data_IF_460607579777
#
_entry.id   IF_460607579777
#
_cell.length_a   1.000
_cell.length_b   1.000
_cell.length_c   1.000
_cell.angle_alpha   90.00
_cell.angle_beta   90.00
_cell.angle_gamma   90.00
#
_symmetry.space_group_name_H-M   'P 1'
#
loop_
_entity.id
_entity.type
_entity.pdbx_description
1 polymer ?
#
# COMPACT_ATOMS: atom_id res chain seq x y z
N UNK A 1 15.63 -6.00 -8.73
CA UNK A 1 14.29 -5.24 -8.96
C UNK A 1 14.39 -5.18 -7.49
N UNK A 2 13.78 -3.91 -7.50
CA UNK A 2 13.98 -3.49 -5.81
C UNK A 2 13.12 -2.45 -6.19
N UNK A 3 11.62 -2.71 -5.95
CA UNK A 3 10.34 -1.88 -5.60
C UNK A 3 9.84 -2.63 -4.40
N UNK A 4 10.43 -1.91 -3.41
CA UNK A 4 9.35 -1.93 -2.15
C UNK A 4 8.39 -0.99 -2.25
N UNK A 5 7.67 -0.73 -2.20
CA UNK A 5 6.46 0.07 -1.39
C UNK A 5 6.70 0.43 0.31
N UNK A 6 7.29 1.61 -0.18
CA UNK A 6 6.90 1.92 1.29
C UNK A 6 5.82 2.50 1.68
N UNK A 7 5.37 1.95 2.98
CA UNK A 7 4.20 2.35 3.80
C UNK A 7 4.32 3.72 3.81
N UNK A 8 3.55 4.86 2.93
CA UNK A 8 3.37 5.81 3.19
C UNK A 8 1.93 6.03 3.97
N UNK A 9 1.63 7.12 4.61
CA UNK A 9 0.13 6.70 5.38
C UNK A 9 -0.80 5.92 4.89
N UNK A 10 -1.47 4.76 4.85
CA UNK A 10 -1.76 3.77 3.79
C UNK A 10 -3.58 4.24 4.31
N UNK A 11 -3.98 4.61 3.10
CA UNK A 11 -5.38 4.32 2.70
C UNK A 11 -5.70 3.37 2.40
N UNK A 12 -6.46 2.59 3.10
CA UNK A 12 -6.62 1.47 3.00
C UNK A 12 -7.59 0.96 2.16
N UNK A 13 -7.20 0.58 0.37
CA UNK A 13 -8.24 0.89 -0.58
C UNK A 13 -8.92 -0.58 -0.08
N UNK A 14 -10.27 -0.50 0.51
CA UNK A 14 -11.53 -1.21 0.03
C UNK A 14 -11.81 -1.40 -1.12
N UNK A 15 -11.55 -2.32 -1.95
CA UNK A 15 -11.90 -2.24 -3.43
C UNK A 15 -13.33 -3.39 -2.97
N UNK A 16 -14.61 -2.54 -3.48
CA UNK A 16 -15.92 -2.71 -3.84
C UNK A 16 -15.64 -3.12 -4.97
N UNK A 17 -15.85 -4.23 -5.84
CA UNK A 17 -16.20 -4.68 -7.26
C UNK A 17 -17.72 -4.00 -7.88
N UNK A 18 -17.82 -3.62 -8.57
CA UNK A 18 -18.90 -3.47 -9.39
C UNK A 18 -18.03 -3.45 -10.79
N UNK A 19 -18.32 -3.51 -11.64
CA UNK A 19 -17.90 -3.52 -13.02
C UNK A 19 -18.94 -3.02 -14.08
N UNK A 20 -18.86 -2.08 -14.76
CA UNK A 20 -19.12 -1.07 -15.75
C UNK A 20 -18.72 -0.06 -16.82
N UNK A 21 -19.07 -0.16 -17.55
CA UNK A 21 -17.93 0.41 -18.42
C UNK A 21 -18.52 2.20 -18.98
N UNK A 22 -17.96 3.23 -19.11
CA UNK A 22 -18.50 4.77 -19.64
C UNK A 22 -16.98 5.09 -20.16
N UNK A 23 -16.96 5.37 -21.47
CA UNK A 23 -16.23 6.00 -22.12
C UNK A 23 -16.20 7.93 -21.72
N UNK A 24 -15.42 8.83 -21.16
CA UNK A 24 -15.30 9.99 -20.71
C UNK A 24 -14.13 10.02 -20.55
N UNK A 25 -13.00 10.21 -21.49
CA UNK A 25 -12.08 11.23 -20.93
C UNK A 25 -11.87 12.46 -21.02
N UNK A 26 -12.40 13.15 -19.69
CA UNK A 26 -12.14 14.92 -19.63
C UNK A 26 -11.11 15.32 -18.63
N UNK A 27 -10.28 15.60 -18.83
CA UNK A 27 -9.09 16.31 -17.97
C UNK A 27 -9.52 17.29 -16.84
N UNK A 28 -10.78 17.66 -16.92
CA UNK A 28 -11.03 18.84 -15.86
C UNK A 28 -12.50 18.78 -15.01
N UNK A 29 -12.70 17.26 -14.48
CA UNK A 29 -13.08 16.90 -13.53
C UNK A 29 -13.66 17.30 -12.59
N UNK A 30 -14.39 18.16 -11.77
CA UNK A 30 -14.88 18.59 -10.54
C UNK A 30 -15.83 18.07 -9.79
N UNK A 31 -15.28 16.82 -8.93
CA UNK A 31 -16.42 16.49 -8.19
C UNK A 31 -17.08 17.04 -6.95
N UNK A 32 -16.25 18.01 -6.72
CA UNK A 32 -16.88 18.78 -5.70
C UNK A 32 -17.95 19.73 -5.79
N UNK A 33 -17.88 20.48 -7.58
CA UNK A 33 -18.66 21.19 -7.84
C UNK A 33 -20.19 19.83 -8.53
N UNK A 34 -20.00 18.76 -8.56
CA UNK A 34 -21.39 17.89 -8.75
C UNK A 34 -22.00 17.84 -7.54
N UNK A 35 -21.45 17.25 -6.32
CA UNK A 35 -21.33 17.25 -5.07
C UNK A 35 -22.29 18.47 -4.54
N UNK A 36 -21.61 19.44 -4.31
CA UNK A 36 -21.08 20.69 -3.09
C UNK A 36 -22.24 22.35 -4.06
N UNK A 37 -21.86 22.34 -5.12
CA UNK A 37 -22.58 22.97 -6.00
C UNK A 37 -21.43 24.39 -6.18
N UNK A 38 -19.86 23.90 -5.57
CA UNK A 38 -19.22 25.01 -5.62
C UNK A 38 -17.84 24.42 -5.88
N UNK A 39 -17.05 25.16 -6.82
CA UNK A 39 -15.61 24.48 -7.28
C UNK A 39 -14.67 23.77 -6.17
N UNK A 40 -13.96 22.83 -6.42
CA UNK A 40 -13.18 22.47 -5.62
C UNK A 40 -11.94 22.67 -5.04
N UNK A 41 -11.50 24.81 -6.00
CA UNK A 41 -10.37 24.97 -5.66
C UNK A 41 -10.78 25.99 -4.98
N UNK A 42 -12.26 26.01 -4.32
CA UNK A 42 -12.68 26.54 -3.02
C UNK A 42 -12.08 26.74 -1.82
N UNK A 43 -11.51 27.78 -1.33
CA UNK A 43 -10.62 28.13 0.11
C UNK A 43 -11.25 27.60 1.07
N UNK A 44 -11.79 26.77 2.03
CA UNK A 44 -12.38 26.25 2.99
C UNK A 44 -11.79 26.80 4.28
N UNK A 45 -9.97 26.52 4.46
CA UNK A 45 -9.21 27.34 5.79
C UNK A 45 -8.34 27.60 4.95
N UNK A 46 -7.34 28.25 6.06
CA UNK A 46 -6.24 28.48 5.96
C UNK A 46 -5.01 27.36 7.04
N UNK A 47 -4.08 27.11 6.50
CA UNK A 47 -3.11 26.66 7.37
C UNK A 47 -1.85 26.80 7.66
N UNK A 48 -1.24 28.33 8.56
CA UNK A 48 0.00 28.49 8.69
C UNK A 48 0.22 29.79 7.49
N UNK A 49 -1.15 30.52 6.80
CA UNK A 49 -1.28 31.07 5.74
C UNK A 49 -1.45 30.35 4.31
N UNK A 50 -1.21 28.01 4.40
CA UNK A 50 -1.35 28.11 3.26
C UNK A 50 -3.17 27.56 3.02
N UNK A 51 -3.30 28.18 1.93
CA UNK A 51 -5.13 27.31 1.51
C UNK A 51 -5.09 25.93 1.71
N UNK A 52 -6.13 25.30 1.87
CA UNK A 52 -6.55 24.09 2.16
C UNK A 52 -8.09 24.42 1.41
N UNK A 53 -8.14 23.38 0.34
CA UNK A 53 -9.26 23.63 -0.58
C UNK A 53 -10.24 23.11 -0.56
N UNK A 54 -11.47 23.10 -0.80
CA UNK A 54 -12.57 22.30 -0.82
C UNK A 54 -12.74 20.67 -0.92
N UNK A 55 -11.96 20.52 -2.31
CA UNK A 55 -11.41 19.18 -2.56
C UNK A 55 -10.46 18.22 -1.94
N UNK A 56 -9.66 19.01 -1.35
CA UNK A 56 -8.27 18.47 -0.63
C UNK A 56 -9.02 17.95 1.25
N UNK A 57 -10.31 18.61 1.51
CA UNK A 57 -11.03 18.64 2.69
C UNK A 57 -11.91 17.81 2.81
N UNK A 58 -12.83 18.10 1.40
CA UNK A 58 -13.97 17.52 0.93
C UNK A 58 -13.56 15.71 0.98
N UNK A 59 -12.33 15.51 0.60
CA UNK A 59 -12.15 13.75 0.41
C UNK A 59 -11.45 12.99 1.77
N UNK A 60 -10.99 13.99 2.69
CA UNK A 60 -10.82 13.48 4.59
C UNK A 60 -11.99 13.30 4.98
N UNK A 61 -13.32 14.60 4.69
CA UNK A 61 -14.36 14.17 5.28
C UNK A 61 -15.26 13.34 4.72
N UNK A 62 -15.47 12.86 3.35
CA UNK A 62 -15.70 11.95 2.74
C UNK A 62 -15.35 10.43 3.63
N UNK A 63 -14.08 10.26 3.74
CA UNK A 63 -13.30 8.87 4.43
C UNK A 63 -13.58 8.65 6.14
N UNK A 64 -13.37 10.39 6.69
CA UNK A 64 -14.46 9.71 7.84
C UNK A 64 -15.47 9.82 7.81
N UNK A 65 -16.11 10.38 7.16
CA UNK A 65 -17.66 10.03 7.26
C UNK A 65 -17.80 8.23 7.06
N UNK A 66 -17.43 7.75 6.08
CA UNK A 66 -17.57 6.34 5.45
C UNK A 66 -17.23 5.54 7.26
N UNK A 67 -15.88 5.77 6.99
CA UNK A 67 -15.39 5.01 8.52
C UNK A 67 -16.23 5.17 9.57
N UNK A 68 -16.98 6.03 9.82
CA UNK A 68 -17.56 6.74 11.06
C UNK A 68 -19.28 5.66 10.98
N UNK A 69 -19.68 5.86 9.73
CA UNK A 69 -20.95 5.15 9.78
C UNK A 69 -20.76 3.82 9.43
N UNK A 70 -19.99 3.22 8.78
CA UNK A 70 -19.83 2.11 8.55
C UNK A 70 -19.52 0.70 10.26
N UNK A 71 -19.10 1.80 11.08
CA UNK A 71 -18.63 1.64 12.34
C UNK A 71 -19.65 1.53 13.24
N UNK A 72 -20.58 2.14 13.11
CA UNK A 72 -21.84 2.72 13.83
C UNK A 72 -23.41 1.79 13.03
N UNK A 73 -23.39 1.37 12.13
CA UNK A 73 -24.23 1.03 11.29
C UNK A 73 -24.48 -0.07 12.03
N UNK A 74 -23.25 -0.97 12.38
CA UNK A 74 -23.18 -2.32 12.87
C UNK A 74 -23.70 -2.77 14.21
N UNK A 75 -24.16 -1.21 14.76
CA UNK A 75 -24.23 -0.83 16.43
C UNK A 75 -25.43 -0.32 16.61
N UNK A 76 -26.29 0.05 15.49
CA UNK A 76 -27.58 1.21 16.04
C UNK A 76 -28.82 -0.22 15.75
N UNK A 77 -29.49 0.18 16.88
CA UNK A 77 -31.10 -0.31 16.49
C UNK A 77 -31.87 0.65 15.86
N UNK A 78 -32.61 0.64 15.05
CA UNK A 78 -33.38 1.24 14.10
C UNK A 78 -34.71 2.09 14.58
N UNK A 79 -34.87 2.17 15.79
CA UNK A 79 -35.21 3.23 16.62
C UNK A 79 -35.23 4.03 17.18
N UNK A 80 -34.25 4.66 16.74
CA UNK A 80 -33.88 6.05 16.86
C UNK A 80 -34.21 7.28 16.39
N UNK A 81 -35.16 8.19 17.10
CA UNK A 81 -35.55 9.71 16.29
C UNK A 81 -34.78 10.69 16.11
N UNK A 82 -33.08 10.25 16.23
CA UNK A 82 -32.42 11.12 16.22
C UNK A 82 -31.37 11.06 14.91
N UNK A 83 -30.97 12.21 14.44
CA UNK A 83 -30.29 11.36 13.08
C UNK A 83 -28.82 11.58 13.59
N UNK A 84 -28.28 9.92 12.96
CA UNK A 84 -27.22 9.73 13.10
C UNK A 84 -26.01 10.73 13.79
N UNK A 85 -25.56 12.05 12.47
CA UNK A 85 -24.85 13.01 12.89
C UNK A 85 -25.23 14.13 13.66
N UNK A 86 -26.13 13.85 14.51
CA UNK A 86 -26.49 14.67 15.43
C UNK A 86 -26.41 14.03 16.85
N UNK A 87 -26.06 12.43 16.76
CA UNK A 87 -25.76 11.58 18.16
C UNK A 87 -24.71 12.27 18.71
N UNK A 88 -25.03 12.56 20.18
CA UNK A 88 -23.35 12.89 20.78
C UNK A 88 -22.47 11.77 21.31
N UNK A 89 -21.36 12.49 20.81
CA UNK A 89 -20.17 11.34 20.79
C UNK A 89 -20.08 10.30 22.13
N UNK A 90 -20.72 10.95 23.34
CA UNK A 90 -20.74 10.75 24.83
C UNK A 90 -21.68 11.43 25.54
N UNK A 91 -22.26 11.01 27.00
CA UNK A 91 -23.65 11.49 27.37
C UNK A 91 -22.81 12.60 27.91
N UNK A 92 -21.28 12.70 28.23
CA UNK A 92 -21.06 14.16 28.93
C UNK A 92 -20.34 15.55 28.06
N UNK A 93 -20.21 15.02 26.72
CA UNK A 93 -20.09 15.85 25.57
C UNK A 93 -20.72 16.58 25.13
N UNK A 94 -20.70 18.02 24.69
CA UNK A 94 -22.20 18.44 23.59
C UNK A 94 -21.86 18.32 22.28
N UNK A 95 -20.44 17.44 21.70
CA UNK A 95 -19.76 17.43 20.55
C UNK A 95 -20.81 15.99 19.77
N UNK A 96 -21.46 16.29 18.61
CA UNK A 96 -21.88 15.45 18.06
C UNK A 96 -20.85 14.48 17.06
N UNK A 97 -21.44 13.01 16.84
CA UNK A 97 -20.98 12.94 15.47
C UNK A 97 -20.39 13.29 14.42
N UNK A 98 -21.12 14.43 13.74
CA UNK A 98 -20.58 15.15 12.78
C UNK A 98 -19.67 16.03 13.35
N UNK A 99 -19.68 16.33 14.18
CA UNK A 99 -18.39 17.06 14.65
C UNK A 99 -17.45 16.96 14.69
N UNK A 100 -17.43 15.96 15.49
CA UNK A 100 -16.22 15.10 15.42
C UNK A 100 -15.53 14.31 14.22
N UNK A 101 -16.14 13.68 13.54
CA UNK A 101 -15.83 13.88 12.00
C UNK A 101 -15.73 15.09 11.23
N UNK A 102 -16.18 16.14 11.45
CA UNK A 102 -15.34 17.49 10.40
C UNK A 102 -14.47 18.00 11.16
N UNK A 103 -14.20 17.63 12.53
CA UNK A 103 -12.62 17.99 13.18
C UNK A 103 -11.52 17.06 12.74
N UNK A 104 -11.87 15.95 12.47
CA UNK A 104 -10.95 14.82 12.28
C UNK A 104 -10.84 14.96 10.91
N UNK A 105 -11.61 15.24 10.01
CA UNK A 105 -11.19 15.63 8.49
C UNK A 105 -10.15 16.80 8.70
N UNK A 106 -10.47 17.61 9.33
CA UNK A 106 -9.93 19.30 9.68
C UNK A 106 -8.15 18.52 9.93
N UNK A 107 -8.24 18.11 10.89
CA UNK A 107 -6.74 17.52 11.06
C UNK A 107 -5.92 16.77 10.16
N UNK A 108 -6.94 15.79 9.61
CA UNK A 108 -5.88 15.63 8.28
C UNK A 108 -5.80 16.50 7.26
N UNK A 109 -6.56 17.37 6.96
CA UNK A 109 -6.01 18.06 5.84
C UNK A 109 -5.11 18.95 5.89
N UNK A 110 -4.77 19.26 7.47
CA UNK A 110 -4.12 20.27 7.98
C UNK A 110 -2.75 19.67 7.81
N UNK A 111 -2.90 18.31 8.55
CA UNK A 111 -1.15 17.36 8.24
C UNK A 111 -0.69 17.34 7.34
N UNK A 112 -1.76 17.51 6.38
CA UNK A 112 -1.16 17.06 4.38
C UNK A 112 -0.55 18.50 4.41
N UNK A 113 -1.25 19.54 4.43
CA UNK A 113 -0.59 21.21 4.74
C UNK A 113 0.68 21.27 5.55
N UNK A 114 0.55 20.88 6.58
CA UNK A 114 2.18 20.95 7.46
C UNK A 114 3.12 20.35 6.72
N UNK A 115 2.79 19.16 6.68
CA UNK A 115 4.32 18.08 6.22
C UNK A 115 4.74 18.82 4.63
N UNK A 116 3.61 18.81 3.69
CA UNK A 116 4.01 19.83 2.87
C UNK A 116 5.14 20.82 2.76
N UNK A 117 4.62 21.89 3.72
CA UNK A 117 5.54 22.88 4.22
C UNK A 117 7.11 22.65 4.83
N UNK A 118 6.72 21.38 5.87
CA UNK A 118 8.03 21.19 6.84
C UNK A 118 8.64 20.48 5.49
N UNK A 119 8.46 19.64 4.84
CA UNK A 119 9.07 19.32 3.69
C UNK A 119 9.29 19.78 2.91
N UNK A 120 9.13 20.61 2.37
CA UNK A 120 10.15 21.74 1.62
C UNK A 120 10.69 22.58 2.07
N UNK A 121 10.58 22.88 3.21
CA UNK A 121 11.39 23.92 4.36
C UNK A 121 13.00 23.07 4.62
N UNK A 122 12.86 21.73 4.75
CA UNK A 122 13.83 21.09 4.84
C UNK A 122 14.52 20.17 3.86
N UNK A 123 14.16 20.59 2.55
CA UNK A 123 14.57 20.19 1.21
C UNK A 123 14.06 18.87 0.90
N UNK A 124 13.09 18.21 1.41
CA UNK A 124 12.26 17.21 0.83
C UNK A 124 11.54 17.90 -0.25
N UNK A 125 11.21 16.57 -1.04
CA UNK A 125 10.37 17.18 -2.52
C UNK A 125 9.74 15.93 -3.23
N UNK A 126 9.00 16.36 -3.70
CA UNK A 126 8.18 14.88 -4.92
C UNK A 126 9.03 15.15 -6.17
N UNK A 127 9.95 13.87 -6.39
CA UNK A 127 10.78 13.59 -7.21
C UNK A 127 10.40 13.40 -8.36
N UNK A 128 11.25 13.12 -9.36
CA UNK A 128 10.97 12.47 -10.71
C UNK A 128 10.76 11.33 -10.65
N UNK A 129 11.56 10.45 -9.65
CA UNK A 129 11.74 9.33 -9.82
C UNK A 129 10.33 8.50 -8.73
N UNK A 130 9.95 9.65 -7.38
CA UNK A 130 8.44 9.30 -7.17
C UNK A 130 7.59 9.33 -8.08
N UNK A 131 7.30 10.47 -9.37
CA UNK A 131 6.12 10.09 -10.36
C UNK A 131 6.33 9.41 -11.10
N UNK A 132 7.85 8.88 -11.63
CA UNK A 132 7.67 7.57 -12.10
C UNK A 132 6.89 6.25 -11.65
N UNK A 133 7.44 6.03 -10.13
CA UNK A 133 6.51 5.25 -9.46
C UNK A 133 5.20 5.31 -9.06
N UNK A 134 4.37 6.59 -8.75
CA UNK A 134 3.23 6.84 -8.78
C UNK A 134 2.45 6.47 -9.92
N UNK A 135 3.30 6.36 -11.04
CA UNK A 135 2.66 6.39 -12.52
C UNK A 135 2.35 4.92 -12.58
N UNK A 136 3.22 3.91 -12.16
CA UNK A 136 3.24 2.71 -12.07
C UNK A 136 2.16 1.82 -11.75
N UNK A 137 2.21 2.66 -10.00
CA UNK A 137 1.22 2.30 -8.97
C UNK A 137 -0.30 2.46 -10.02
N UNK A 138 -0.23 3.77 -10.19
CA UNK A 138 -1.36 4.11 -10.86
C UNK A 138 -1.93 3.50 -12.03
N UNK A 139 -1.01 2.99 -12.85
CA UNK A 139 -1.20 1.70 -13.92
C UNK A 139 -1.77 0.76 -13.04
N UNK A 140 -1.34 -0.24 -12.25
CA UNK A 140 -1.74 -1.25 -11.44
C UNK A 140 -3.06 -1.03 -10.59
N UNK A 141 -3.12 0.39 -9.86
CA UNK A 141 -4.24 0.30 -9.62
C UNK A 141 -5.61 0.57 -10.78
N UNK A 142 -5.43 1.17 -12.06
CA UNK A 142 -6.28 1.13 -12.57
C UNK A 142 -6.69 -0.23 -13.50
N UNK A 143 -5.71 -1.19 -13.29
CA UNK A 143 -6.10 -2.64 -14.03
C UNK A 143 -6.61 -3.33 -13.07
N UNK A 144 -5.92 -2.73 -11.88
CA UNK A 144 -6.80 -3.99 -10.31
C UNK A 144 -8.48 -3.48 -10.30
N UNK A 145 -8.87 -2.05 -11.01
CA UNK A 145 -10.28 -1.78 -10.93
C UNK A 145 -11.19 -1.66 -12.03
N UNK A 146 -10.57 -2.54 -13.11
CA UNK A 146 -10.84 -3.04 -14.34
C UNK A 146 -11.09 -1.73 -15.21
N UNK A 147 -9.95 -0.95 -14.95
CA UNK A 147 -9.44 0.21 -16.21
C UNK A 147 -9.84 1.86 -16.10
N UNK A 148 -9.78 2.70 -16.65
CA UNK A 148 -9.72 3.99 -17.15
C UNK A 148 -10.94 4.36 -16.30
N UNK A 149 -11.76 3.81 -16.77
CA UNK A 149 -13.11 4.51 -16.27
C UNK A 149 -13.93 3.95 -14.93
N UNK A 150 -13.51 2.77 -15.06
CA UNK A 150 -13.84 2.48 -13.39
C UNK A 150 -13.07 3.15 -12.27
N UNK A 151 -11.45 2.99 -12.64
CA UNK A 151 -10.83 4.26 -11.63
C UNK A 151 -11.65 5.50 -11.83
N UNK A 152 -11.76 5.96 -12.85
CA UNK A 152 -12.24 7.54 -12.74
C UNK A 152 -13.60 7.59 -11.84
N UNK A 153 -14.15 6.79 -11.99
CA UNK A 153 -15.37 6.51 -10.97
C UNK A 153 -15.05 6.18 -9.83
N UNK A 154 -14.29 5.67 -9.90
CA UNK A 154 -13.60 5.25 -8.06
C UNK A 154 -13.32 6.51 -7.70
N UNK A 155 -12.59 7.66 -7.97
CA UNK A 155 -11.78 9.06 -7.54
C UNK A 155 -12.79 10.19 -7.23
N UNK A 156 -14.17 9.63 -8.21
CA UNK A 156 -15.52 10.44 -7.86
C UNK A 156 -16.22 10.13 -6.89
N UNK A 157 -16.06 8.92 -6.79
CA UNK A 157 -17.26 8.33 -5.31
C UNK A 157 -16.07 8.91 -4.16
N UNK A 158 -14.99 9.44 -4.53
CA UNK A 158 -14.07 9.68 -3.00
C UNK A 158 -14.15 11.36 -2.81
N UNK A 159 -14.86 11.85 -3.79
CA UNK A 159 -14.82 13.20 -3.77
C UNK A 159 -13.82 13.95 -4.39
N UNK A 160 -12.79 13.47 -5.35
CA UNK A 160 -11.45 13.70 -6.05
C UNK A 160 -11.50 14.02 -7.04
N UNK A 161 -10.16 14.77 -7.87
CA UNK A 161 -9.92 14.22 -8.85
C UNK A 161 -8.64 13.46 -9.23
N UNK A 162 -8.49 13.25 -10.53
CA UNK A 162 -6.62 12.79 -10.31
C UNK A 162 -5.83 14.01 -10.09
N UNK A 163 -5.98 14.65 -10.36
CA UNK A 163 -4.95 15.71 -9.66
C UNK A 163 -5.18 16.13 -8.10
N UNK A 164 -6.22 16.12 -8.18
CA UNK A 164 -6.10 16.90 -6.56
C UNK A 164 -5.91 15.31 -5.60
N UNK A 165 -5.82 14.17 -6.35
CA UNK A 165 -5.59 12.40 -5.71
C UNK A 165 -3.72 12.62 -6.11
N UNK A 166 -3.01 12.54 -7.23
CA UNK A 166 -1.76 13.20 -7.23
C UNK A 166 -0.96 14.30 -6.29
N UNK A 167 -2.11 15.07 -5.75
CA UNK A 167 -1.22 15.79 -5.36
C UNK A 167 -0.82 15.27 -3.60
N UNK A 168 -2.07 14.62 -2.91
CA UNK A 168 -2.40 13.85 -1.97
C UNK A 168 -1.08 12.81 -1.86
N UNK A 169 -1.22 12.07 -3.09
CA UNK A 169 -0.04 11.14 -3.35
C UNK A 169 1.69 11.78 -3.31
N UNK A 170 1.95 13.02 -3.53
CA UNK A 170 3.20 13.60 -3.67
C UNK A 170 3.32 13.86 -2.14
N UNK A 171 2.54 14.54 -1.56
CA UNK A 171 2.50 14.61 0.34
C UNK A 171 3.23 13.89 0.72
N UNK A 172 2.40 12.40 0.38
CA UNK A 172 3.22 11.02 0.89
C UNK A 172 4.60 10.64 0.99
N UNK A 173 4.80 10.97 -0.25
CA UNK A 173 6.31 10.53 -0.90
C UNK A 173 7.05 11.52 -0.45
N UNK A 174 6.51 12.79 -0.21
CA UNK A 174 7.22 14.11 1.06
C UNK A 174 7.41 13.37 2.43
N UNK A 175 7.41 12.64 2.55
CA UNK A 175 6.40 12.26 3.84
C UNK A 175 7.63 11.32 4.16
N UNK A 176 7.54 9.93 3.33
CA UNK A 176 8.30 8.94 2.77
C UNK A 176 10.14 9.15 2.98
N UNK A 177 10.26 10.40 2.49
CA UNK A 177 11.96 10.66 2.40
C UNK A 177 11.77 11.35 4.12
N UNK A 178 11.00 12.02 4.31
CA UNK A 178 11.41 12.98 5.82
C UNK A 178 11.32 11.77 6.79
N UNK A 179 10.70 10.79 6.53
CA UNK A 179 10.94 9.54 7.96
C UNK A 179 12.46 9.18 6.85
N UNK A 180 12.91 8.52 6.14
CA UNK A 180 13.98 8.15 5.60
C UNK A 180 15.51 9.07 6.23
N UNK A 181 14.96 10.68 5.77
CA UNK A 181 15.97 11.45 5.96
C UNK A 181 16.51 12.03 7.46
N UNK A 182 15.19 12.22 7.93
CA UNK A 182 15.65 13.44 9.28
C UNK A 182 15.94 12.52 10.20
N UNK A 183 15.66 10.79 10.72
CA UNK A 183 16.77 10.42 11.73
C UNK A 183 17.63 9.74 11.00
N UNK A 184 18.89 9.86 10.06
CA UNK A 184 19.79 9.58 9.90
C UNK A 184 20.99 10.19 10.80
N UNK A 185 21.83 9.29 11.10
CA UNK A 185 22.87 9.79 11.96
C UNK A 185 23.37 10.85 11.55
N UNK A 186 24.16 11.62 12.40
CA UNK A 186 24.09 12.98 12.11
C UNK A 186 23.60 13.51 11.95
N UNK A 187 22.14 13.79 12.02
CA UNK A 187 20.86 14.21 11.89
C UNK A 187 20.34 14.85 13.14
N UNK A 188 19.82 16.01 13.22
CA UNK A 188 19.64 16.73 14.94
C UNK A 188 18.74 15.56 15.59
N UNK A 189 17.46 14.99 14.47
CA UNK A 189 16.39 13.96 14.94
C UNK A 189 16.94 12.54 15.16
N UNK A 190 18.48 12.28 14.76
CA UNK A 190 18.57 11.19 14.80
C UNK A 190 18.54 10.14 16.08
N UNK A 191 17.88 8.80 16.10
CA UNK A 191 18.29 8.52 17.63
C UNK A 191 19.89 7.40 17.89
N UNK A 192 19.94 8.15 19.37
CA UNK A 192 20.88 7.17 19.82
C UNK A 192 20.50 5.76 20.20
N UNK A 193 21.40 4.99 20.36
CA UNK A 193 20.83 3.36 20.75
C UNK A 193 20.30 3.42 22.18
N UNK A 194 20.40 4.17 22.97
CA UNK A 194 19.33 4.68 24.05
C UNK A 194 18.23 4.81 24.08
N UNK A 195 17.83 6.05 22.96
CA UNK A 195 16.34 6.35 22.39
C UNK A 195 15.79 5.23 22.06
N UNK A 196 16.74 4.39 21.25
CA UNK A 196 15.88 3.55 20.96
C UNK A 196 15.29 2.17 22.08
N UNK A 197 16.41 1.93 22.57
CA UNK A 197 16.27 0.77 23.63
C UNK A 197 14.99 1.47 24.34
N UNK A 198 15.35 2.55 25.23
CA UNK A 198 14.00 3.24 25.75
C UNK A 198 12.77 3.65 25.28
N UNK A 199 12.79 3.74 23.90
CA UNK A 199 11.55 3.50 23.75
C UNK A 199 10.60 2.17 23.07
N UNK A 200 11.49 1.08 23.24
CA UNK A 200 11.01 0.11 22.49
C UNK A 200 10.55 -0.59 24.29
N UNK A 201 11.24 -0.30 25.50
CA UNK A 201 10.52 -0.39 26.62
C UNK A 201 9.33 0.24 27.03
N UNK A 202 9.58 1.45 27.07
CA UNK A 202 8.44 2.49 27.03
C UNK A 202 7.55 2.13 26.07
N UNK A 203 7.13 1.45 25.32
CA UNK A 203 5.76 1.15 24.31
C UNK A 203 5.95 -0.44 25.08
N UNK A 204 6.33 -1.32 25.56
CA UNK A 204 6.19 -2.88 25.10
C UNK A 204 6.83 -3.25 23.91
N UNK A 205 7.89 -2.65 23.15
CA UNK A 205 7.81 -3.28 21.65
C UNK A 205 9.13 -4.53 21.87
N UNK A 206 8.46 -5.67 20.94
CA UNK A 206 9.26 -6.32 20.61
C UNK A 206 9.79 -6.18 18.89
N UNK A 207 11.39 -6.62 18.68
CA UNK A 207 11.69 -6.91 17.07
C UNK A 207 12.13 -8.24 16.79
N UNK A 208 11.99 -8.73 15.84
CA UNK A 208 12.36 -10.05 15.19
C UNK A 208 12.00 -10.59 13.96
N UNK A 209 12.99 -11.38 13.48
CA UNK A 209 12.96 -12.28 12.24
C UNK A 209 12.45 -13.57 12.59
N UNK A 210 11.94 -14.74 11.69
CA UNK A 210 11.65 -15.65 11.78
C UNK A 210 11.95 -16.51 10.20
N UNK A 211 11.64 -17.68 10.54
CA UNK A 211 11.61 -18.67 9.51
C UNK A 211 10.64 -19.18 10.02
N UNK A 212 9.71 -19.50 9.15
CA UNK A 212 8.46 -20.00 9.11
C UNK A 212 7.96 -21.40 8.01
N UNK A 213 7.97 -22.29 8.83
CA UNK A 213 7.15 -23.83 7.94
C UNK A 213 5.87 -23.90 8.15
N UNK A 214 5.14 -23.47 7.52
CA UNK A 214 3.86 -23.95 7.31
C UNK A 214 3.07 -25.30 7.53
N UNK A 215 2.20 -25.78 8.67
CA UNK A 215 1.86 -26.66 8.74
C UNK A 215 0.31 -26.89 8.31
N UNK A 216 -0.62 -25.85 7.47
CA UNK A 216 -1.63 -25.92 7.38
C UNK A 216 -1.43 -25.07 5.47
N UNK A 217 -2.57 -25.42 5.13
CA UNK A 217 -2.89 -24.94 4.01
C UNK A 217 -3.29 -23.33 3.93
N UNK A 218 -2.64 -22.50 4.04
CA UNK A 218 -3.11 -21.25 3.74
C UNK A 218 -4.99 -20.76 3.17
N UNK A 219 -4.83 -21.08 2.09
CA UNK A 219 -5.95 -21.35 1.04
C UNK A 219 -7.50 -21.45 1.51
N UNK A 220 -7.16 -23.21 2.49
CA UNK A 220 -8.54 -24.08 2.38
C UNK A 220 -8.26 -23.78 4.52
N UNK A 221 -7.19 -23.56 5.24
CA UNK A 221 -6.98 -23.48 6.46
C UNK A 221 -7.17 -25.24 7.10
N UNK A 222 -6.64 -26.46 6.09
CA UNK A 222 -6.76 -27.53 6.19
C UNK A 222 -5.46 -27.82 6.97
N UNK A 223 -4.89 -28.56 7.70
CA UNK A 223 -4.00 -28.92 8.60
C UNK A 223 -3.31 -29.72 7.28
N UNK A 224 -1.70 -29.64 7.28
CA UNK A 224 -1.13 -30.65 6.73
C UNK A 224 -1.25 -31.93 7.13
N UNK A 225 -1.23 -33.16 6.20
CA UNK A 225 -1.12 -34.80 6.62
C UNK A 225 0.55 -34.93 7.86
N UNK A 226 -0.08 -35.77 8.29
CA UNK A 226 1.64 -35.86 9.31
C UNK A 226 2.07 -36.50 8.70
N UNK A 227 2.66 -37.04 7.54
CA UNK A 227 4.14 -36.87 6.64
C UNK A 227 4.02 -35.73 6.22
N UNK A 228 3.92 -34.63 6.02
CA UNK A 228 4.32 -33.25 5.48
C UNK A 228 4.56 -32.91 6.12
N UNK A 229 4.06 -32.48 7.75
CA UNK A 229 4.34 -32.02 8.75
C UNK A 229 5.32 -32.54 9.87
N UNK A 230 5.87 -33.60 9.22
CA UNK A 230 7.41 -34.60 9.72
C UNK A 230 8.08 -33.86 8.63
N UNK A 231 7.69 -33.88 7.24
CA UNK A 231 8.99 -33.18 6.53
C UNK A 231 9.36 -31.68 6.98
N UNK A 232 8.38 -30.91 7.32
CA UNK A 232 8.53 -29.83 7.26
C UNK A 232 9.49 -29.52 8.91
N UNK A 233 8.65 -30.32 9.91
CA UNK A 233 9.41 -30.38 11.00
C UNK A 233 11.50 -31.22 10.74
N UNK A 234 11.77 -32.17 9.94
CA UNK A 234 12.77 -32.09 9.92
C UNK A 234 13.68 -31.25 9.13
N UNK A 235 12.72 -30.02 8.10
CA UNK A 235 13.68 -29.29 7.12
C UNK A 235 13.91 -27.98 9.02
N UNK A 236 12.85 -28.17 9.37
CA UNK A 236 13.40 -26.56 10.61
C UNK A 236 14.28 -27.08 11.73
N UNK A 237 14.46 -28.79 12.01
CA UNK A 237 15.76 -29.09 12.64
C UNK A 237 17.26 -28.82 12.15
N UNK A 238 17.15 -29.00 10.37
CA UNK A 238 18.41 -28.78 9.12
C UNK A 238 18.48 -27.53 9.44
N UNK A 239 17.86 -26.16 9.43
CA UNK A 239 17.80 -24.66 9.51
C UNK A 239 18.16 -24.46 10.96
N UNK A 240 17.71 -25.05 11.91
CA UNK A 240 18.17 -24.40 13.25
C UNK A 240 19.28 -24.92 13.33
N UNK A 241 20.23 -26.05 13.17
CA UNK A 241 21.50 -26.87 13.38
C UNK A 241 22.23 -25.55 12.31
N UNK A 242 22.10 -25.25 11.46
CA UNK A 242 22.13 -24.40 10.35
C UNK A 242 23.53 -23.26 11.34
N UNK A 243 21.86 -22.58 11.47
CA UNK A 243 22.23 -21.51 12.32
C UNK A 243 22.92 -21.04 13.81
N UNK A 244 22.45 -22.42 14.33
CA UNK A 244 23.34 -22.60 15.83
C UNK A 244 24.83 -23.34 15.69
N UNK A 245 25.40 -23.48 14.54
CA UNK A 245 26.81 -23.63 14.10
C UNK A 245 27.30 -22.48 14.00
N UNK A 246 26.68 -20.86 13.89
CA UNK A 246 27.14 -19.82 14.19
C UNK A 246 27.24 -19.23 15.36
N UNK A 247 28.46 -18.41 16.10
CA UNK A 247 29.18 -17.39 17.32
C UNK A 247 28.66 -16.28 16.60
N UNK A 248 29.25 -15.96 15.75
CA UNK A 248 29.17 -14.22 15.56
C UNK A 248 28.15 -14.54 15.09
N UNK A 249 27.32 -12.96 15.84
CA UNK A 249 26.05 -12.43 15.74
C UNK A 249 25.80 -12.12 14.58
N UNK A 250 27.23 -11.02 13.53
CA UNK A 250 26.66 -10.36 12.87
C UNK A 250 26.51 -11.66 11.41
N UNK A 251 27.61 -12.56 11.38
CA UNK A 251 27.19 -13.58 10.55
C UNK A 251 26.07 -14.37 10.67
N UNK A 252 25.50 -14.71 11.99
CA UNK A 252 24.58 -15.24 12.23
C UNK A 252 23.24 -14.76 11.96
N UNK A 253 23.31 -13.26 11.89
CA UNK A 253 21.98 -12.45 10.81
C UNK A 253 22.02 -12.71 9.50
N UNK A 254 23.05 -12.76 9.18
CA UNK A 254 23.52 -12.45 7.34
C UNK A 254 22.75 -13.79 7.28
N UNK A 255 23.39 -15.15 7.48
CA UNK A 255 22.66 -16.51 7.55
C UNK A 255 21.75 -16.54 7.47
N UNK A 256 21.06 -16.17 8.73
CA UNK A 256 19.26 -15.63 9.09
C UNK A 256 18.22 -15.01 8.04
N UNK A 257 18.98 -14.49 7.44
CA UNK A 257 18.56 -13.84 5.97
C UNK A 257 18.92 -14.49 4.93
N UNK A 258 19.80 -15.32 5.02
CA UNK A 258 19.93 -16.03 3.18
C UNK A 258 18.73 -17.26 3.50
N UNK A 259 19.05 -17.82 4.80
CA UNK A 259 17.97 -19.17 4.88
C UNK A 259 16.25 -18.53 5.03
N UNK A 260 15.96 -17.31 5.32
CA UNK A 260 14.59 -16.82 5.08
C UNK A 260 14.46 -16.84 4.19
N UNK A 261 15.13 -15.72 3.59
CA UNK A 261 14.48 -15.57 1.67
C UNK A 261 14.36 -17.01 1.27
N UNK A 262 15.22 -17.64 1.40
CA UNK A 262 15.28 -19.07 0.92
C UNK A 262 14.06 -20.16 1.31
N UNK A 263 13.52 -19.77 2.21
CA UNK A 263 12.90 -20.94 3.37
C UNK A 263 11.61 -20.82 3.74
N UNK A 264 11.31 -19.49 3.78
CA UNK A 264 10.43 -18.85 5.11
C UNK A 264 9.13 -19.04 3.63
N UNK A 265 8.27 -19.39 4.51
CA UNK A 265 6.78 -19.58 3.66
C UNK A 265 5.50 -18.17 4.81
N UNK A 266 6.10 -17.29 5.31
CA UNK A 266 5.53 -16.42 5.51
C UNK A 266 5.10 -15.23 4.39
N UNK A 267 3.90 -15.14 4.18
CA UNK A 267 3.06 -14.35 3.52
C UNK A 267 4.15 -12.31 3.64
N UNK A 268 4.11 -12.50 4.79
CA UNK A 268 3.91 -11.01 4.83
C UNK A 268 5.70 -11.08 4.99
N UNK A 269 6.64 -11.54 4.76
CA UNK A 269 7.84 -11.02 4.75
C UNK A 269 8.27 -10.68 3.05
N UNK A 270 7.68 -10.20 2.33
CA UNK A 270 8.19 -9.65 1.13
C UNK A 270 7.88 -7.94 1.75
N UNK A 271 6.51 -7.91 2.67
CA UNK A 271 6.86 -6.55 3.40
C UNK A 271 7.25 -6.38 4.61
N UNK A 272 7.84 -7.03 5.23
CA UNK A 272 8.51 -6.80 6.70
C UNK A 272 10.13 -7.71 6.38
N UNK A 273 10.96 -7.22 5.31
CA UNK A 273 12.09 -8.19 5.18
C UNK A 273 13.38 -8.27 6.10
N UNK A 274 12.99 -6.47 6.67
CA UNK A 274 14.22 -6.87 7.72
C UNK A 274 13.39 -7.31 9.31
N UNK A 275 12.25 -7.66 9.55
CA UNK A 275 11.60 -8.21 10.80
C UNK A 275 10.89 -7.69 10.93
N UNK A 276 9.57 -8.00 12.28
CA UNK A 276 8.54 -7.20 12.42
C UNK A 276 8.98 -6.89 14.01
N UNK A 277 8.13 -5.80 13.92
CA UNK A 277 8.27 -4.99 14.88
C UNK A 277 6.80 -4.89 15.54
N UNK A 278 6.88 -5.48 16.87
CA UNK A 278 5.43 -5.87 17.88
C UNK A 278 5.15 -5.68 18.79
N UNK A 279 4.19 -4.72 19.57
CA UNK A 279 3.43 -4.96 20.98
C UNK A 279 2.45 -6.60 21.28
N UNK A 280 2.12 -6.03 22.31
CA UNK A 280 1.88 -7.45 23.01
C UNK A 280 0.20 -7.43 22.30
N UNK A 281 0.06 -9.37 22.14
CA UNK A 281 -1.46 -9.55 21.31
C UNK A 281 -1.42 -9.04 19.96
N UNK A 282 -0.42 -9.07 19.32
CA UNK A 282 0.21 -8.92 17.55
C UNK A 282 0.42 -9.77 17.07
N UNK A 283 1.00 -10.73 17.41
CA UNK A 283 1.59 -12.11 16.78
C UNK A 283 0.72 -13.54 17.57
N UNK A 284 0.82 -14.25 16.86
CA UNK A 284 0.04 -15.57 17.78
C UNK A 284 1.41 -15.84 18.56
N UNK A 285 0.28 -16.62 19.64
CA UNK A 285 1.18 -16.61 21.27
C UNK A 285 2.30 -17.27 21.26
N UNK A 286 2.56 -18.27 20.96
CA UNK A 286 3.44 -19.34 20.85
C UNK A 286 4.88 -18.45 20.43
N UNK A 287 4.34 -17.44 19.43
CA UNK A 287 5.42 -16.69 18.43
C UNK A 287 6.35 -15.60 19.74
N UNK A 288 5.13 -14.79 19.91
CA UNK A 288 5.31 -13.60 21.17
C UNK A 288 5.61 -14.26 22.60
N UNK A 289 5.48 -15.06 22.90
CA UNK A 289 5.82 -15.62 23.93
C UNK A 289 7.73 -15.89 23.90
N UNK A 290 7.50 -17.14 22.99
CA UNK A 290 9.14 -17.44 22.53
C UNK A 290 10.26 -16.36 22.56
N UNK A 291 9.57 -15.29 21.95
CA UNK A 291 10.21 -13.96 21.22
C UNK A 291 10.76 -13.39 22.41
N UNK A 292 9.81 -13.19 23.83
CA UNK A 292 9.43 -12.54 24.83
C UNK A 292 10.94 -13.23 25.93
N UNK A 293 11.08 -14.47 25.38
CA UNK A 293 11.89 -15.24 26.55
C UNK A 293 13.58 -15.03 25.96
N UNK A 294 13.78 -14.99 25.00
CA UNK A 294 14.93 -14.97 24.14
C UNK A 294 15.60 -13.24 24.82
N UNK A 295 16.72 -13.12 24.78
CA UNK A 295 17.64 -11.88 24.99
C UNK A 295 17.85 -11.17 23.48
N UNK A 296 18.13 -10.14 23.28
CA UNK A 296 18.66 -9.60 21.75
C UNK A 296 19.33 -10.19 21.28
N UNK A 297 19.51 -10.50 19.87
CA UNK A 297 20.50 -11.03 19.42
C UNK A 297 20.17 -12.66 19.48
N UNK A 298 19.61 -13.29 20.25
CA UNK A 298 19.04 -14.82 20.88
C UNK A 298 18.35 -15.27 19.81
N UNK A 299 18.99 -16.53 18.93
CA UNK A 299 18.19 -17.70 18.42
C UNK A 299 17.10 -18.54 19.24
N UNK A 300 16.03 -18.85 18.75
CA UNK A 300 15.23 -19.35 19.25
C UNK A 300 15.59 -20.68 19.19
N UNK A 301 14.76 -22.28 20.10
CA UNK A 301 14.55 -23.36 19.50
C UNK A 301 13.74 -23.57 18.05
N UNK A 302 12.96 -24.50 18.10
CA UNK A 302 11.99 -24.99 16.85
C UNK A 302 10.87 -24.47 17.72
N UNK A 303 9.87 -22.97 17.54
CA UNK A 303 8.72 -23.20 17.89
C UNK A 303 7.54 -23.39 17.10
N UNK A 304 6.75 -24.14 18.06
CA UNK A 304 5.49 -24.94 17.26
C UNK A 304 4.27 -23.69 17.64
N UNK A 305 3.59 -23.45 16.50
CA UNK A 305 2.44 -22.48 16.89
C UNK A 305 1.30 -23.53 15.78
N UNK A 306 0.06 -22.81 16.11
CA UNK A 306 -0.91 -23.02 15.12
C UNK A 306 -0.66 -22.91 13.45
N UNK A 307 -0.10 -22.07 12.63
CA UNK A 307 0.58 -21.97 11.69
C UNK A 307 1.71 -22.83 11.32
N UNK A 308 2.59 -22.98 12.22
CA UNK A 308 3.23 -24.02 12.00
C UNK A 308 5.02 -23.73 13.03
N UNK A 309 5.80 -24.50 12.05
CA UNK A 309 6.90 -24.69 12.85
C UNK A 309 7.79 -22.94 12.71
N UNK A 310 8.51 -22.65 13.85
CA UNK A 310 9.32 -20.96 13.31
C UNK A 310 10.57 -21.07 14.17
N UNK A 311 11.59 -20.71 13.60
CA UNK A 311 12.37 -20.54 14.28
C UNK A 311 13.04 -18.92 13.99
N UNK A 312 12.83 -18.30 15.41
CA UNK A 312 12.79 -16.79 15.64
C UNK A 312 14.32 -16.32 16.05
N UNK A 313 14.68 -15.02 15.23
CA UNK A 313 15.89 -14.13 15.65
C UNK A 313 15.17 -13.30 16.15
N UNK A 314 15.64 -12.89 18.29
CA UNK A 314 15.01 -11.85 18.37
C UNK A 314 16.38 -10.41 18.12
N UNK A 315 16.13 -9.49 17.45
CA UNK A 315 16.76 -8.97 17.16
C UNK A 315 16.80 -7.09 18.29
N UNK A 316 18.30 -6.73 18.39
CA UNK A 316 18.26 -5.94 19.42
C UNK A 316 17.82 -4.28 19.41
N UNK A 317 16.85 -3.80 19.44
CA UNK A 317 16.27 -2.33 18.95
C UNK A 317 17.54 -1.31 18.76
N UNK A 318 18.71 -1.20 19.75
CA UNK A 318 19.38 -0.30 19.29
C UNK A 318 19.85 -0.71 17.96
N UNK A 319 19.90 -1.65 17.70
CA UNK A 319 20.81 -1.83 16.18
C UNK A 319 19.98 -2.21 14.97
N UNK A 320 18.89 -2.54 15.21
CA UNK A 320 17.67 -3.35 14.49
C UNK A 320 17.45 -2.28 13.23
N UNK A 321 17.21 -2.15 11.96
CA UNK A 321 16.63 -1.39 11.15
C UNK A 321 15.66 -1.37 10.69
N UNK A 322 14.65 -2.53 11.01
CA UNK A 322 13.01 -2.60 11.56
C UNK A 322 12.69 -1.67 12.74
N UNK A 323 13.44 -1.57 13.73
CA UNK A 323 13.10 -1.09 14.64
C UNK A 323 13.23 0.62 14.65
N UNK A 324 14.45 1.31 13.97
CA UNK A 324 14.70 2.47 13.44
C UNK A 324 13.61 3.07 12.84
N UNK A 325 13.30 2.09 11.73
CA UNK A 325 12.28 2.65 10.76
C UNK A 325 11.05 3.06 11.58
N UNK A 326 10.43 1.85 12.29
CA UNK A 326 9.48 1.92 13.25
C UNK A 326 9.53 3.29 14.17
N UNK A 327 10.50 3.67 14.87
CA UNK A 327 10.48 4.94 15.81
C UNK A 327 10.67 6.24 14.67
N UNK A 328 11.72 6.19 13.78
CA UNK A 328 11.69 7.23 12.88
C UNK A 328 10.17 7.66 12.57
N UNK A 329 9.31 6.62 11.87
CA UNK A 329 7.63 6.76 11.54
C UNK A 329 6.49 6.91 12.61
N UNK A 330 7.19 6.97 13.90
CA UNK A 330 6.23 6.99 15.14
C UNK A 330 6.46 8.73 15.77
N UNK A 331 8.17 8.96 15.48
CA UNK A 331 8.73 10.23 15.89
C UNK A 331 7.86 11.66 14.70
N UNK A 332 7.82 11.13 13.60
CA UNK A 332 7.61 12.25 12.91
C UNK A 332 5.98 12.09 13.03
N UNK A 333 5.09 11.20 13.07
CA UNK A 333 3.82 11.76 13.56
C UNK A 333 3.80 11.98 14.50
N UNK A 334 4.66 11.78 16.24
CA UNK A 334 4.28 12.93 17.06
C UNK A 334 4.94 14.52 16.39
N UNK A 335 5.52 14.54 15.86
CA UNK A 335 5.92 16.00 15.25
C UNK A 335 4.94 16.55 14.51
N UNK A 336 4.63 16.22 13.47
CA UNK A 336 3.40 16.52 12.52
C UNK A 336 1.89 16.39 13.16
N UNK A 337 1.71 16.21 14.59
CA UNK A 337 0.62 16.05 15.34
C UNK A 337 1.13 17.81 15.87
N UNK A 338 2.32 17.50 16.83
CA UNK A 338 2.78 18.86 17.26
C UNK A 338 2.45 19.73 16.50
N UNK A 339 3.23 20.04 15.00
CA UNK A 339 3.01 21.30 13.93
C UNK A 339 1.55 21.17 13.99
N UNK A 340 0.66 20.31 13.78
CA UNK A 340 -0.48 20.74 13.50
C UNK A 340 -1.63 21.57 14.97
N UNK A 341 -0.83 20.80 15.51
CA UNK A 341 -1.40 21.28 17.08
C UNK A 341 -1.11 23.34 17.24
N UNK A 342 0.14 23.62 16.66
CA UNK A 342 0.64 24.64 16.58
C UNK A 342 0.08 25.62 15.67
N UNK A 343 -0.29 24.97 14.86
CA UNK A 343 -0.61 25.46 13.51
C UNK A 343 -1.79 26.74 14.01
N UNK A 344 -2.04 27.74 12.54
CA UNK A 344 -2.34 28.98 12.77
C UNK A 344 -3.91 28.88 11.71
N UNK A 345 -4.89 27.89 12.34
CA UNK A 345 -5.81 27.64 11.61
C UNK A 345 -6.91 28.72 11.17
N UNK A 346 -7.06 29.36 10.17
CA UNK A 346 -8.14 30.21 10.13
C UNK A 346 -9.66 30.00 9.18
N UNK A 347 -10.53 29.17 9.34
CA UNK A 347 -11.53 28.98 8.60
C UNK A 347 -12.26 29.95 8.02
N UNK A 348 -13.26 29.72 7.01
CA UNK A 348 -14.01 30.57 5.93
C UNK A 348 -15.11 30.49 6.61
N UNK A 349 -16.26 31.47 5.92
CA UNK A 349 -17.47 31.35 6.20
C UNK A 349 -18.22 29.62 5.27
N UNK A 350 -17.53 29.45 4.60
CA UNK A 350 -17.78 28.11 3.89
C UNK A 350 -17.63 27.05 4.65
N UNK A 351 -16.29 26.80 5.14
CA UNK A 351 -16.26 26.14 5.87
C UNK A 351 -17.23 25.81 7.59
N UNK A 352 -17.39 27.04 7.72
CA UNK A 352 -18.34 27.26 9.18
C UNK A 352 -19.71 26.57 8.78
N UNK A 353 -20.25 27.06 7.49
CA UNK A 353 -21.71 26.32 7.31
C UNK A 353 -21.91 25.24 6.85
N UNK A 354 -20.66 24.62 6.55
CA UNK A 354 -20.54 23.07 6.33
C UNK A 354 -21.39 22.15 7.23
N UNK A 355 -22.68 21.37 6.46
CA UNK A 355 -22.88 20.60 7.25
C UNK A 355 -22.58 19.27 7.10
N UNK A 356 -21.96 18.19 7.83
CA UNK A 356 -21.07 16.98 7.65
C UNK A 356 -22.69 15.82 7.06
N UNK A 357 -23.73 15.71 7.80
CA UNK A 357 -25.27 15.42 7.23
C UNK A 357 -25.09 15.73 5.85
N UNK A 358 -25.69 17.09 5.35
CA UNK A 358 -25.86 17.31 4.37
C UNK A 358 -24.94 17.14 2.92
N UNK A 359 -23.43 16.90 3.11
CA UNK A 359 -22.37 16.73 2.48
C UNK A 359 -22.57 14.91 2.18
N UNK A 360 -23.03 14.04 3.50
CA UNK A 360 -23.25 12.96 3.15
C UNK A 360 -24.17 12.68 2.31
N UNK A 361 -25.13 13.19 2.77
CA UNK A 361 -26.61 12.70 1.73
C UNK A 361 -26.55 12.87 0.15
N UNK A 362 -25.65 14.15 -0.44
CA UNK A 362 -25.39 14.40 -1.23
C UNK A 362 -24.13 13.75 -2.01
N UNK A 363 -23.03 13.38 -1.21
CA UNK A 363 -22.00 12.49 -1.45
C UNK A 363 -22.74 10.65 -2.22
N UNK A 364 -23.97 10.34 -1.01
CA UNK A 364 -23.97 8.98 -1.10
C UNK A 364 -25.33 9.24 -2.54
N UNK A 365 -26.01 10.48 -2.62
CA UNK A 365 -27.09 10.05 -3.68
C UNK A 365 -25.92 10.33 -5.13
N UNK A 366 -24.84 10.71 -5.34
CA UNK A 366 -23.83 11.02 -5.84
C UNK A 366 -23.40 9.76 -6.38
N UNK A 367 -22.81 9.27 -5.51
CA UNK A 367 -22.31 7.35 -5.80
C UNK A 367 -23.24 6.86 -6.06
N UNK A 368 -24.99 7.04 -5.90
CA UNK A 368 -25.92 6.04 -6.27
C UNK A 368 -26.04 6.34 -7.87
N UNK A 369 -25.90 7.64 -8.71
CA UNK A 369 -25.82 7.97 -9.83
C UNK A 369 -25.32 7.39 -10.78
N UNK A 370 -23.62 7.33 -10.07
CA UNK A 370 -22.14 6.74 -10.71
C UNK A 370 -23.09 5.69 -10.85
N UNK A 371 -23.33 4.96 -10.52
CA UNK A 371 -23.93 3.68 -10.23
C UNK A 371 -25.17 3.12 -11.24
N UNK A 372 -26.51 4.03 -11.66
CA UNK A 372 -27.31 4.14 -12.60
C UNK A 372 -26.82 4.48 -13.68
N UNK A 373 -25.81 5.34 -13.35
CA UNK A 373 -25.31 5.98 -15.19
C UNK A 373 -24.70 4.51 -15.92
N UNK A 374 -23.88 3.70 -14.98
CA UNK A 374 -23.15 2.66 -15.88
C UNK A 374 -24.46 1.53 -16.11
N UNK A 375 -25.30 1.10 -15.06
CA UNK A 375 -26.08 0.17 -15.49
C UNK A 375 -26.77 0.60 -16.51
N UNK A 376 -27.76 1.46 -17.07
CA UNK A 376 -28.03 2.52 -18.48
C UNK A 376 -27.06 2.42 -19.88
N UNK A 377 -25.95 2.23 -19.59
CA UNK A 377 -24.69 2.13 -20.21
C UNK A 377 -24.77 0.59 -21.00
N UNK A 378 -24.65 -0.33 -19.81
CA UNK A 378 -24.33 -1.54 -20.34
C UNK A 378 -25.62 -1.91 -21.16
N UNK A 379 -26.95 -1.32 -20.49
CA UNK A 379 -28.21 -2.11 -21.38
C UNK A 379 -28.69 -1.42 -23.30
N UNK A 380 -27.88 -0.15 -22.83
CA UNK A 380 -27.57 0.71 -24.57
C UNK A 380 -26.63 -0.22 -25.18
N UNK A 381 -25.44 -0.62 -24.84
CA UNK A 381 -24.51 -1.42 -25.11
C UNK A 381 -25.03 -2.60 -25.72
N UNK A 382 -25.77 -3.45 -24.82
CA UNK A 382 -26.64 -4.46 -25.40
C UNK A 382 -27.95 -4.58 -26.40
N UNK A 383 -28.61 -3.36 -26.08
CA UNK A 383 -29.73 -3.03 -27.35
C UNK A 383 -28.68 -2.87 -29.02
N UNK A 384 -27.57 -1.93 -28.60
CA UNK A 384 -26.63 -1.48 -29.81
C UNK A 384 -26.22 -3.20 -30.49
N UNK A 385 -25.57 -4.34 -29.95
CA UNK A 385 -25.32 -5.61 -30.13
C UNK A 385 -26.23 -6.05 -30.48
N UNK A 386 -27.86 -5.91 -30.23
CA UNK A 386 -28.94 -7.12 -30.37
C UNK A 386 -29.27 -6.33 -32.10
N UNK A 387 -29.40 -4.76 -31.91
CA UNK A 387 -30.29 -4.70 -33.27
C UNK A 387 -28.69 -5.14 -34.68
N UNK A 388 -27.69 -4.36 -34.37
CA UNK A 388 -26.82 -4.75 -35.21
C UNK A 388 -26.29 -6.53 -35.37
N UNK A 389 -27.10 -7.20 -34.97
CA UNK A 389 -27.03 -9.22 -35.10
C UNK A 389 -27.98 -8.98 -36.17
N UNK A 390 -29.31 -8.16 -36.36
CA UNK A 390 -30.46 -8.75 -36.85
C UNK A 390 -30.22 -7.77 -38.24
N UNK A 391 -29.50 -7.00 -38.70
CA UNK A 391 -29.38 -6.66 -39.89
C UNK A 391 -28.18 -7.72 -40.76
N UNK A 392 -27.44 -8.18 -40.12
CA UNK A 392 -26.91 -9.54 -40.89
C UNK A 392 -27.69 -10.58 -41.52
N UNK A 393 -29.10 -11.26 -40.48
CA UNK A 393 -29.51 -11.90 -40.85
C UNK A 393 -30.75 -11.99 -42.57
N UNK A 394 -30.93 -11.18 -43.05
CA UNK A 394 -32.16 -10.20 -44.35
C UNK A 394 -31.67 -10.20 -45.23
N UNK A 395 -30.49 -11.20 -45.65
CA UNK A 395 -30.03 -10.94 -47.47
C UNK A 395 -29.65 -11.97 -48.02
N UNK A 396 -29.99 -13.23 -47.88
CA UNK A 396 -29.85 -14.40 -48.90
C UNK A 396 -31.11 -15.29 -48.97
N UNK A 397 -31.97 -14.72 -50.29
CA UNK A 397 -33.22 -15.48 -50.24
C UNK A 397 -33.09 -14.92 -51.94
N UNK A 398 -32.93 -15.38 -52.84
CA UNK A 398 -33.11 -15.61 -54.67
C UNK A 398 -32.49 -16.79 -54.96
N UNK A 399 -33.07 -17.44 -55.38
CA UNK A 399 -33.61 -18.48 -56.57
C UNK A 399 -32.44 -18.89 -57.54
N UNK A 400 -32.00 -20.16 -57.51
CA UNK A 400 -32.03 -20.85 -59.07
C UNK A 400 -32.07 -22.24 -58.42
N UNK A 401 -32.99 -22.96 -59.34
CA UNK A 401 -32.89 -24.76 -59.86
C UNK A 401 -32.47 -24.91 -60.44
N UNK A 402 -31.50 -26.35 -60.19
CA UNK A 402 -31.10 -26.74 -61.45
C UNK A 402 -30.19 -28.55 -61.27
N UNK A 403 -30.45 -28.89 -60.68
CA UNK A 403 -30.69 -30.49 -61.17
C UNK A 403 -29.41 -31.56 -60.91
N UNK A 404 -29.61 -32.45 -60.33
CA UNK A 404 -29.12 -34.16 -60.85
C UNK A 404 -27.36 -34.53 -60.51
N UNK A 405 -27.52 -35.19 -60.05
CA UNK A 405 -26.96 -36.53 -60.03
C UNK A 405 -25.72 -36.87 -58.88
N UNK A 406 -26.07 -38.00 -58.05
CA UNK A 406 -25.30 -39.11 -57.05
C UNK A 406 -23.93 -39.23 -57.67
N UNK A 407 -22.88 -38.96 -56.41
CA UNK A 407 -22.45 -40.42 -56.08
C UNK A 407 -21.57 -40.81 -54.72
N UNK A 408 -21.11 -41.12 -54.17
CA UNK A 408 -20.79 -42.28 -52.95
C UNK A 408 -19.31 -41.83 -52.95
N UNK A 409 -18.88 -42.04 -52.08
CA UNK A 409 -17.92 -43.18 -51.47
C UNK A 409 -16.97 -42.20 -50.54
N UNK A 410 -16.82 -42.89 -49.54
CA UNK A 410 -16.42 -43.28 -48.47
C UNK A 410 -14.51 -42.98 -48.42
N UNK A 411 -14.18 -42.20 -47.50
CA UNK A 411 -13.05 -43.40 -46.45
C UNK A 411 -12.02 -42.46 -46.13
N UNK A 412 -11.87 -42.10 -44.63
CA UNK A 412 -10.76 -42.84 -43.64
C UNK A 412 -9.75 -42.06 -44.00
N UNK A 413 -9.03 -42.00 -42.51
CA UNK A 413 -7.70 -42.12 -42.25
C UNK A 413 -6.55 -41.02 -42.12
N UNK A 414 -6.36 -40.44 -41.54
CA UNK A 414 -4.99 -40.82 -40.00
C UNK A 414 -3.51 -40.66 -40.78
N UNK A 415 -2.62 -40.01 -40.00
CA UNK A 415 -1.25 -40.22 -39.77
C UNK A 415 -0.56 -39.08 -39.86
N UNK A 416 -0.28 -38.60 -38.92
CA UNK A 416 1.34 -38.67 -38.14
C UNK A 416 2.21 -38.14 -39.47
N UNK A 417 3.20 -37.48 -38.27
CA UNK A 417 4.63 -37.66 -38.42
C UNK A 417 5.41 -36.21 -39.00
N UNK A 418 6.40 -35.49 -38.18
CA UNK A 418 7.58 -35.91 -37.75
C UNK A 418 8.51 -35.20 -38.81
N UNK A 419 9.51 -34.82 -38.04
CA UNK A 419 11.03 -34.21 -38.61
C UNK A 419 11.65 -32.86 -38.48
N UNK A 420 11.70 -32.26 -38.01
CA UNK A 420 13.53 -32.26 -37.73
C UNK A 420 14.31 -31.92 -38.79
N UNK A 421 14.67 -30.94 -38.47
CA UNK A 421 16.88 -30.88 -38.61
C UNK A 421 17.21 -29.07 -39.48
N UNK A 422 18.07 -28.48 -39.05
CA UNK A 422 19.36 -28.96 -38.58
C UNK A 422 20.10 -27.52 -38.91
N UNK A 423 20.83 -27.19 -37.68
CA UNK A 423 22.13 -26.93 -38.20
C UNK A 423 22.35 -25.41 -38.52
N UNK A 424 23.65 -24.78 -37.91
CA UNK A 424 24.76 -24.31 -38.20
C UNK A 424 25.13 -23.03 -38.72
N UNK A 425 25.99 -22.05 -38.50
CA UNK A 425 26.63 -22.03 -38.12
C UNK A 425 27.69 -21.04 -38.00
N UNK A 426 28.66 -20.21 -37.18
CA UNK A 426 30.08 -19.52 -37.01
C UNK A 426 29.79 -18.48 -37.76
N UNK A 427 30.86 -17.10 -37.89
CA UNK A 427 31.85 -17.52 -37.11
C UNK A 427 32.05 -16.00 -36.32
N UNK A 428 32.88 -15.99 -35.62
CA UNK A 428 33.61 -15.29 -34.96
C UNK A 428 34.79 -13.61 -35.69
N UNK A 429 35.03 -12.84 -35.07
CA UNK A 429 36.11 -12.40 -34.66
C UNK A 429 36.31 -10.90 -33.76
N UNK A 430 37.10 -11.16 -32.43
CA UNK A 430 38.57 -11.37 -32.67
C UNK A 430 39.23 -9.59 -32.54
N UNK A 431 39.56 -9.48 -31.18
CA UNK A 431 40.81 -8.88 -31.15
C UNK A 431 40.80 -7.10 -30.34
N UNK A 432 41.51 -7.26 -29.44
CA UNK A 432 42.65 -6.63 -28.65
C UNK A 432 42.83 -5.86 -28.73
N UNK A 433 42.90 -4.58 -27.82
CA UNK A 433 44.47 -4.92 -27.11
C UNK A 433 44.73 -3.24 -26.14
N UNK A 434 44.55 -3.33 -24.79
CA UNK A 434 46.01 -3.56 -24.10
C UNK A 434 46.59 -2.11 -24.39
N UNK A 435 47.04 -2.15 -22.38
CA UNK A 435 48.13 -1.15 -21.72
C UNK A 435 48.50 -0.61 -21.98
N UNK A 436 48.99 0.96 -21.04
CA UNK A 436 50.01 0.64 -20.68
C UNK A 436 50.26 1.50 -19.63
N UNK A 437 50.67 1.63 -18.10
CA UNK A 437 51.41 2.09 -16.99
C UNK A 437 51.92 2.99 -17.04
N UNK A 438 51.83 3.88 -15.72
CA UNK A 438 52.88 4.33 -14.78
C UNK A 438 52.21 4.95 -14.00
N UNK A 439 53.06 4.56 -12.74
CA UNK A 439 53.33 5.07 -11.53
C UNK A 439 54.05 6.37 -11.37
N UNK A 440 53.87 6.98 -10.36
CA UNK A 440 55.21 7.54 -10.24
C UNK A 440 54.79 7.94 -8.37
N UNK A 441 55.20 7.21 -7.50
CA UNK A 441 55.65 7.81 -6.03
C UNK A 441 55.88 9.20 -5.66
N UNK A 442 55.68 10.07 -4.86
CA UNK A 442 56.73 10.04 -3.36
C UNK A 442 56.17 11.16 -2.71
N UNK A 443 56.32 10.53 -1.68
CA UNK A 443 57.22 11.06 0.07
C UNK A 443 56.51 12.32 0.64
N UNK A 444 56.10 12.39 1.99
CA UNK A 444 56.80 13.47 2.85
C UNK A 444 55.86 13.91 3.60
N UNK A 445 55.64 13.16 4.69
CA UNK A 445 56.05 13.32 6.01
C UNK A 445 56.01 14.74 7.26
N UNK A 446 55.51 14.53 7.89
CA UNK A 446 55.96 15.58 9.20
C UNK A 446 54.71 16.30 9.65
N UNK A 447 54.37 15.95 10.11
CA UNK A 447 54.18 15.86 12.28
C UNK A 447 53.57 17.68 12.55
N UNK A 448 53.37 17.66 13.36
CA UNK A 448 53.51 17.93 15.28
C UNK A 448 52.46 18.97 15.58
N UNK A 449 51.82 18.42 16.68
CA UNK A 449 51.50 19.20 18.12
C UNK A 449 50.42 20.32 17.83
N UNK A 450 49.86 20.71 18.78
CA UNK A 450 49.37 20.50 19.92
C UNK A 450 48.22 22.11 20.37
N UNK A 451 47.72 21.40 21.32
CA UNK A 451 46.96 22.59 22.36
C UNK A 451 46.61 23.40 22.00
N UNK A 452 45.09 23.78 22.25
CA UNK A 452 44.43 24.53 23.44
C UNK A 452 42.78 23.95 23.06
#
# INVERSE_FOLDING_TARGET
MKHLIRRGLGVALAVVMATGLLSSCGSDYDPVQDIMGYKGSTVLFTVNGQDVTAEQYLFWLAQQADTTYSCASMMQSDDSETSFWDTKVDENSDKTIADQVKAAAQNYAAMYSVVEAKGKEEGYSYTSEDKASYQEDLATAKEQLGGEDAYAKYLKSMCISNKGFEHLSSVSFIHSHMVDGMFLDGKENAPSAEDLTQYAEDNDLLVAKHILLLTKDMTTGEDLSDAEKAEKKAKADDLLKQLQAITDPTELESKFDELMKANSEDTGLESSPDGYVFSAGKMVEAFESATRSLEPGQLSGIVESELGYHIILRLDPATSKAFRENYSSAKLREMEQQWVDEADIKTTETYDNLSVADFYDKLTAYRDSLNTDADQAEEENQQVEQDTGDENAADSNTDAAGDGTDANTDADANADADAQTDSADADKSDASNAADTTDTQDTGDSASQAQQ
#
